data_IF_983894228179
#
_entry.id   IF_983894228179
#
_cell.length_a   1.000
_cell.length_b   1.000
_cell.length_c   1.000
_cell.angle_alpha   90.00
_cell.angle_beta   90.00
_cell.angle_gamma   90.00
#
_symmetry.space_group_name_H-M   'P 1'
#
loop_
_entity.id
_entity.type
_entity.pdbx_description
1 polymer ?
#
# COMPACT_ATOMS: atom_id res chain seq x y z
N UNK A 1 11.15 -0.90 -61.24
CA UNK A 1 10.83 -2.17 -61.05
C UNK A 1 9.65 -2.59 -60.17
N UNK A 2 8.49 -2.78 -60.96
CA UNK A 2 7.10 -2.84 -59.80
C UNK A 2 7.29 -3.96 -59.17
N UNK A 3 7.34 -4.41 -57.62
CA UNK A 3 6.93 -5.50 -56.59
C UNK A 3 6.12 -6.49 -57.64
N UNK A 4 6.36 -8.15 -57.57
CA UNK A 4 5.91 -8.93 -58.41
C UNK A 4 4.34 -8.55 -57.37
N UNK A 5 3.21 -8.88 -57.81
CA UNK A 5 1.91 -9.14 -57.30
C UNK A 5 1.68 -10.07 -56.16
N UNK A 6 2.51 -11.00 -56.32
CA UNK A 6 2.23 -12.41 -55.55
C UNK A 6 2.98 -12.03 -54.29
N UNK A 7 4.04 -11.20 -54.11
CA UNK A 7 4.89 -10.32 -53.07
C UNK A 7 4.01 -9.87 -51.92
N UNK A 8 3.34 -8.68 -53.26
CA UNK A 8 2.43 -7.82 -52.34
C UNK A 8 1.11 -8.19 -51.60
N UNK A 9 0.60 -9.08 -52.34
CA UNK A 9 -0.32 -9.86 -51.73
C UNK A 9 -0.03 -10.47 -49.97
N UNK A 10 0.97 -11.42 -50.19
CA UNK A 10 1.55 -12.04 -49.19
C UNK A 10 2.27 -11.03 -48.08
N UNK A 11 2.53 -10.02 -48.44
CA UNK A 11 2.64 -8.73 -47.41
C UNK A 11 1.14 -8.42 -46.63
N UNK A 12 0.51 -8.25 -47.73
CA UNK A 12 -1.45 -7.79 -47.41
C UNK A 12 -1.74 -9.15 -46.25
N UNK A 13 -1.54 -10.46 -46.54
CA UNK A 13 -2.41 -11.29 -46.16
C UNK A 13 -1.56 -11.63 -44.43
N UNK A 14 -0.43 -11.22 -44.61
CA UNK A 14 0.44 -11.27 -43.22
C UNK A 14 -0.10 -10.02 -42.23
N UNK A 15 0.00 -8.80 -43.01
CA UNK A 15 -0.71 -7.92 -42.30
C UNK A 15 -1.63 -7.82 -41.41
N UNK A 16 -2.35 -8.70 -42.17
CA UNK A 16 -3.96 -9.11 -41.86
C UNK A 16 -4.50 -10.07 -40.81
N UNK A 17 -3.24 -11.15 -40.95
CA UNK A 17 -3.51 -12.24 -40.12
C UNK A 17 -2.53 -11.51 -38.78
N UNK A 18 -1.88 -10.58 -38.55
CA UNK A 18 -1.46 -9.81 -37.38
C UNK A 18 -2.36 -9.02 -36.74
N UNK A 19 -2.72 -8.76 -37.44
CA UNK A 19 -4.16 -7.47 -37.04
C UNK A 19 -5.13 -7.61 -36.45
N UNK A 20 -5.66 -9.55 -37.09
CA UNK A 20 -6.60 -10.56 -36.66
C UNK A 20 -6.06 -10.42 -35.06
N UNK A 21 -4.68 -11.65 -35.70
CA UNK A 21 -4.45 -12.38 -34.23
C UNK A 21 -4.88 -10.77 -33.11
N UNK A 22 -4.22 -9.66 -32.80
CA UNK A 22 -3.89 -8.63 -32.25
C UNK A 22 -5.66 -8.04 -31.60
N UNK A 23 -6.65 -8.36 -32.52
CA UNK A 23 -7.36 -7.69 -32.67
C UNK A 23 -8.15 -8.90 -31.45
N UNK A 24 -8.16 -10.36 -32.09
CA UNK A 24 -8.38 -11.54 -31.34
C UNK A 24 -8.00 -11.79 -29.76
N UNK A 25 -6.74 -11.60 -29.55
CA UNK A 25 -5.74 -11.43 -28.39
C UNK A 25 -6.57 -10.49 -27.78
N UNK A 26 -7.03 -8.89 -27.78
CA UNK A 26 -7.11 -7.99 -27.19
C UNK A 26 -8.91 -8.19 -26.70
N UNK A 27 -9.55 -8.63 -27.99
CA UNK A 27 -11.09 -8.88 -27.53
C UNK A 27 -11.64 -9.87 -26.50
N UNK A 28 -10.62 -11.17 -26.66
CA UNK A 28 -10.67 -12.17 -25.95
C UNK A 28 -10.40 -11.45 -24.41
N UNK A 29 -9.31 -10.99 -24.22
CA UNK A 29 -8.54 -10.28 -22.86
C UNK A 29 -9.85 -9.43 -22.49
N UNK A 30 -10.85 -8.86 -23.62
CA UNK A 30 -11.22 -7.73 -22.72
C UNK A 30 -12.66 -8.42 -22.12
N UNK A 31 -13.38 -9.39 -22.80
CA UNK A 31 -14.45 -10.28 -22.22
C UNK A 31 -14.24 -11.08 -20.90
N UNK A 32 -12.79 -11.30 -21.35
CA UNK A 32 -12.29 -11.95 -19.59
C UNK A 32 -12.40 -10.45 -18.51
N UNK A 33 -11.96 -9.68 -18.64
CA UNK A 33 -11.49 -8.44 -17.70
C UNK A 33 -13.21 -7.44 -17.32
N UNK A 34 -13.85 -7.89 -18.73
CA UNK A 34 -14.75 -6.82 -18.61
C UNK A 34 -16.05 -7.08 -17.14
N UNK A 35 -16.22 -8.20 -16.63
CA UNK A 35 -16.69 -8.36 -16.02
C UNK A 35 -16.15 -7.47 -14.25
N UNK A 36 -15.18 -7.77 -14.15
CA UNK A 36 -14.20 -6.94 -13.18
C UNK A 36 -14.04 -5.83 -13.42
N UNK A 37 -14.27 -4.92 -14.29
CA UNK A 37 -14.02 -3.84 -14.87
C UNK A 37 -15.65 -2.85 -14.37
N UNK A 38 -16.60 -3.90 -14.94
CA UNK A 38 -18.17 -3.55 -15.00
C UNK A 38 -18.58 -3.65 -13.06
N UNK A 39 -17.84 -4.30 -12.21
CA UNK A 39 -17.97 -4.68 -10.79
C UNK A 39 -17.31 -3.08 -10.15
N UNK A 40 -16.49 -2.95 -10.78
CA UNK A 40 -15.58 -1.51 -10.21
C UNK A 40 -16.43 -0.27 -10.53
N UNK A 41 -17.16 0.02 -11.88
CA UNK A 41 -18.40 1.03 -12.22
C UNK A 41 -19.11 0.97 -11.24
N UNK A 42 -19.98 -0.19 -11.45
CA UNK A 42 -20.69 -0.16 -10.45
C UNK A 42 -21.02 -0.07 -8.60
N UNK A 43 -19.97 -0.83 -7.95
CA UNK A 43 -18.91 -0.25 -7.20
C UNK A 43 -19.14 1.06 -6.91
N UNK A 44 -18.44 1.98 -7.43
CA UNK A 44 -18.36 3.54 -7.70
C UNK A 44 -19.80 4.42 -8.30
N UNK A 45 -20.69 3.78 -8.65
CA UNK A 45 -22.10 4.72 -8.42
C UNK A 45 -22.59 4.27 -7.40
N UNK A 46 -22.59 2.89 -6.53
CA UNK A 46 -23.43 3.01 -5.64
C UNK A 46 -22.31 3.97 -4.30
N UNK A 47 -21.24 3.96 -4.61
CA UNK A 47 -20.56 4.69 -3.57
C UNK A 47 -20.62 6.07 -3.87
N UNK A 48 -21.49 7.01 -5.18
CA UNK A 48 -22.00 8.01 -5.61
C UNK A 48 -23.31 8.06 -4.82
N UNK A 49 -24.17 7.22 -4.97
CA UNK A 49 -25.31 7.33 -4.38
C UNK A 49 -25.35 7.32 -2.85
N UNK A 50 -24.81 6.52 -2.30
CA UNK A 50 -24.20 6.31 -0.54
C UNK A 50 -23.51 7.76 -0.16
N UNK A 51 -23.08 8.33 -0.84
CA UNK A 51 -22.30 9.84 -0.86
C UNK A 51 -23.63 10.43 -0.62
N UNK A 52 -24.35 10.75 -1.84
CA UNK A 52 -25.52 11.43 -2.20
C UNK A 52 -26.54 11.52 -0.90
N UNK A 53 -26.65 10.48 -0.08
CA UNK A 53 -27.59 9.53 0.81
C UNK A 53 -26.73 10.50 2.02
N UNK A 54 -25.90 10.23 2.15
CA UNK A 54 -24.97 10.54 3.51
C UNK A 54 -24.87 12.30 3.60
N UNK A 55 -24.67 12.76 2.42
CA UNK A 55 -24.84 14.61 2.55
C UNK A 55 -26.55 14.78 2.60
N UNK A 56 -27.32 13.91 3.22
CA UNK A 56 -28.90 14.41 3.37
C UNK A 56 -29.05 13.65 4.78
N UNK A 57 -28.27 13.28 5.55
CA UNK A 57 -27.78 12.72 6.51
C UNK A 57 -28.93 11.31 6.67
N UNK A 58 -29.12 10.51 5.61
CA UNK A 58 -29.60 8.98 5.23
C UNK A 58 -28.81 8.60 5.95
N UNK A 59 -28.08 8.02 6.88
CA UNK A 59 -27.10 7.31 7.36
C UNK A 59 -27.07 5.93 7.39
N UNK A 60 -28.59 5.52 7.42
CA UNK A 60 -28.77 4.02 7.48
C UNK A 60 -29.21 3.49 5.79
N UNK A 61 -29.52 4.26 5.11
CA UNK A 61 -29.58 4.38 3.45
C UNK A 61 -28.33 4.00 2.90
N UNK A 62 -27.46 5.39 3.47
CA UNK A 62 -26.00 5.57 3.09
C UNK A 62 -25.33 4.26 3.30
N UNK A 63 -25.61 3.61 4.57
CA UNK A 63 -24.42 2.37 4.66
C UNK A 63 -25.29 1.09 3.90
N UNK A 64 -26.48 1.35 3.71
CA UNK A 64 -26.95 0.11 2.87
C UNK A 64 -26.36 0.20 1.54
N UNK A 65 -25.99 1.83 0.98
CA UNK A 65 -25.59 1.36 -0.46
C UNK A 65 -24.33 1.29 -0.47
N UNK A 66 -23.27 1.25 0.55
CA UNK A 66 -22.04 0.79 0.83
C UNK A 66 -21.76 -0.35 1.26
N UNK A 67 -22.36 -0.78 1.46
CA UNK A 67 -22.59 -2.56 1.65
C UNK A 67 -23.19 -2.89 0.00
N UNK A 68 -24.01 -2.56 -0.56
CA UNK A 68 -24.28 -3.24 -1.61
C UNK A 68 -22.95 -2.64 -2.92
N UNK A 69 -22.50 -1.67 -2.73
CA UNK A 69 -20.79 -1.99 -3.31
C UNK A 69 -20.11 -2.64 -2.95
N UNK A 70 -19.69 -2.43 -1.84
CA UNK A 70 -18.52 -3.86 -1.46
C UNK A 70 -19.12 -5.62 -2.01
N UNK A 71 -20.44 -5.76 -2.12
CA UNK A 71 -20.83 -6.99 -2.41
C UNK A 71 -20.78 -7.26 -3.86
N UNK A 72 -20.70 -5.82 -4.34
CA UNK A 72 -20.65 -5.93 -5.84
C UNK A 72 -18.74 -6.25 -6.68
N UNK A 73 -18.25 -6.13 -5.21
CA UNK A 73 -16.32 -5.97 -5.36
C UNK A 73 -15.73 -7.36 -5.91
N UNK A 74 -16.60 -8.24 -5.51
CA UNK A 74 -16.36 -9.55 -5.62
C UNK A 74 -15.20 -10.18 -7.11
N UNK A 75 -16.15 -10.13 -8.12
CA UNK A 75 -15.42 -9.99 -9.75
C UNK A 75 -14.16 -8.88 -9.67
N UNK A 76 -13.89 -8.14 -9.17
CA UNK A 76 -12.58 -7.10 -9.43
C UNK A 76 -11.35 -7.95 -8.42
N UNK A 77 -12.17 -8.31 -7.51
CA UNK A 77 -11.04 -9.07 -6.54
C UNK A 77 -10.24 -10.08 -7.03
N UNK A 78 -11.34 -10.92 -8.26
CA UNK A 78 -10.73 -12.28 -8.26
C UNK A 78 -9.58 -11.74 -9.81
N UNK A 79 -9.79 -10.68 -10.75
CA UNK A 79 -9.05 -10.63 -11.46
C UNK A 79 -7.70 -9.76 -11.08
N UNK A 80 -6.72 -10.34 -11.60
CA UNK A 80 -4.91 -9.26 -11.20
C UNK A 80 -5.45 -7.99 -11.37
N UNK A 81 -5.25 -7.90 -12.54
CA UNK A 81 -5.44 -6.20 -13.05
C UNK A 81 -6.57 -5.20 -12.68
N UNK A 82 -7.34 -5.74 -11.86
CA UNK A 82 -8.49 -4.81 -10.91
C UNK A 82 -8.20 -4.99 -9.15
N UNK A 83 -7.75 -5.95 -9.00
CA UNK A 83 -7.31 -6.36 -7.24
C UNK A 83 -7.01 -5.19 -6.71
N UNK A 84 -6.06 -4.45 -7.05
CA UNK A 84 -5.62 -3.26 -6.50
C UNK A 84 -6.75 -1.92 -6.27
N UNK A 85 -7.09 -2.03 -7.86
CA UNK A 85 -8.17 -0.79 -7.26
C UNK A 85 -9.80 -1.64 -6.68
N UNK A 86 -9.77 -2.85 -7.16
CA UNK A 86 -11.00 -3.04 -5.61
C UNK A 86 -10.57 -3.09 -4.16
N UNK A 87 -9.35 -3.28 -4.04
CA UNK A 87 -8.92 -3.47 -2.36
C UNK A 87 -8.99 -1.89 -1.77
N UNK A 88 -8.67 -0.87 -2.76
CA UNK A 88 -8.75 0.73 -2.69
C UNK A 88 -10.28 1.01 -2.47
N UNK A 89 -10.93 0.66 -3.59
CA UNK A 89 -12.62 0.81 -3.02
C UNK A 89 -13.16 0.17 -1.94
N UNK A 90 -12.55 -0.67 -1.57
CA UNK A 90 -12.82 -1.21 -0.27
C UNK A 90 -12.55 -0.57 1.21
N UNK A 91 -10.99 -0.19 1.11
CA UNK A 91 -10.73 0.77 1.94
C UNK A 91 -12.36 1.96 2.17
N UNK A 92 -12.12 2.63 1.11
CA UNK A 92 -13.26 3.61 1.06
C UNK A 92 -14.13 3.65 0.97
N UNK A 93 -14.95 2.29 0.73
CA UNK A 93 -15.96 2.01 1.25
C UNK A 93 -16.60 1.81 2.71
N UNK A 94 -15.50 1.20 3.54
CA UNK A 94 -15.30 0.57 4.52
C UNK A 94 -15.37 1.61 5.66
N UNK A 95 -14.71 2.53 5.10
CA UNK A 95 -13.92 3.51 5.81
C UNK A 95 -15.37 4.97 5.56
N UNK A 96 -16.19 4.54 4.31
CA UNK A 96 -17.09 5.91 4.65
C UNK A 96 -18.69 4.62 6.00
N UNK A 97 -18.49 3.70 5.66
CA UNK A 97 -19.76 2.52 6.35
C UNK A 97 -19.61 2.97 8.16
N UNK A 98 -18.04 2.65 8.15
CA UNK A 98 -17.93 3.17 9.32
C UNK A 98 -18.20 4.52 10.02
N UNK A 99 -18.39 5.40 9.15
CA UNK A 99 -18.63 7.24 9.78
C UNK A 99 -20.07 6.85 9.70
N UNK A 100 -21.04 6.21 8.99
CA UNK A 100 -22.23 6.09 9.28
C UNK A 100 -22.95 5.22 10.54
N UNK A 101 -21.86 4.03 10.72
CA UNK A 101 -22.00 3.28 12.13
C UNK A 101 -21.85 4.51 13.05
N UNK A 102 -21.00 5.34 13.29
CA UNK A 102 -20.48 6.27 14.56
C UNK A 102 -21.70 6.99 13.83
N UNK A 103 -22.30 8.06 13.09
CA UNK A 103 -23.87 8.82 13.23
C UNK A 103 -24.81 8.28 13.55
N UNK A 104 -25.00 6.83 13.29
CA UNK A 104 -26.08 5.72 14.21
C UNK A 104 -26.09 5.70 15.56
N UNK A 105 -24.86 5.99 15.65
CA UNK A 105 -24.42 5.00 17.12
C UNK A 105 -24.51 3.63 17.23
N UNK A 106 -24.18 2.95 16.35
CA UNK A 106 -23.69 1.37 15.91
C UNK A 106 -21.93 1.63 16.14
N UNK A 107 -21.35 1.59 17.69
CA UNK A 107 -20.06 1.87 17.57
C UNK A 107 -19.49 0.24 17.15
N UNK A 108 -19.85 -0.76 17.72
CA UNK A 108 -19.33 -2.15 17.57
C UNK A 108 -19.11 -2.09 15.90
N UNK A 109 -20.08 -1.96 14.82
CA UNK A 109 -20.03 -1.75 13.84
C UNK A 109 -18.89 -0.92 13.14
N UNK A 110 -18.60 0.28 13.73
CA UNK A 110 -17.64 1.19 13.34
C UNK A 110 -16.49 0.81 13.39
N UNK A 111 -16.29 0.18 14.60
CA UNK A 111 -15.08 -0.63 14.79
C UNK A 111 -14.52 -1.78 13.98
N UNK A 112 -15.49 -2.44 13.96
CA UNK A 112 -15.19 -3.90 13.10
C UNK A 112 -14.93 -3.41 11.46
N UNK A 113 -16.06 -2.11 10.96
CA UNK A 113 -15.66 -1.71 9.85
C UNK A 113 -14.07 -0.80 9.73
N UNK A 114 -13.98 -0.04 10.37
CA UNK A 114 -12.25 0.26 10.74
C UNK A 114 -10.85 -0.67 10.34
N UNK A 115 -11.40 -1.63 11.24
CA UNK A 115 -10.22 -2.88 11.91
C UNK A 115 -10.27 -3.40 9.95
N UNK A 116 -11.41 -4.26 9.63
CA UNK A 116 -11.46 -4.40 8.41
C UNK A 116 -11.18 -3.59 7.03
N UNK A 117 -10.95 -2.02 7.10
CA UNK A 117 -10.54 -1.46 6.37
C UNK A 117 -9.14 -1.45 6.77
N UNK A 118 -8.34 -1.29 7.48
CA UNK A 118 -6.97 -1.24 7.98
C UNK A 118 -6.28 -2.69 7.92
N UNK A 119 -7.12 -3.83 7.63
CA UNK A 119 -6.34 -4.99 7.87
C UNK A 119 -6.56 -5.17 5.78
N UNK A 120 -6.51 -3.97 5.22
CA UNK A 120 -6.67 -4.59 3.94
C UNK A 120 -5.27 -4.08 3.28
N UNK A 121 -4.31 -4.27 2.49
CA UNK A 121 -3.08 -4.12 2.06
C UNK A 121 -2.56 -2.73 1.91
N UNK A 122 -3.67 -2.14 0.75
CA UNK A 122 -3.04 -1.18 0.25
C UNK A 122 -3.64 -0.18 1.03
N UNK A 123 -3.94 0.16 2.37
CA UNK A 123 -4.37 1.23 3.13
C UNK A 123 -3.54 1.54 3.55
N UNK A 124 -1.87 1.37 3.88
CA UNK A 124 -0.88 1.55 4.41
C UNK A 124 -0.51 2.76 3.46
N UNK A 125 -0.68 2.52 1.89
CA UNK A 125 -0.19 3.45 1.23
C UNK A 125 -1.15 4.74 0.42
N UNK A 126 -2.17 5.15 1.08
CA UNK A 126 -3.04 6.09 1.22
C UNK A 126 -2.99 6.62 2.62
N UNK A 127 -1.79 7.34 2.78
CA UNK A 127 -1.96 8.11 3.84
C UNK A 127 -3.04 9.38 4.56
N UNK A 128 -3.68 9.58 3.75
CA UNK A 128 -5.60 9.81 3.50
C UNK A 128 -6.24 9.05 4.00
N UNK A 129 -6.43 7.69 3.55
CA UNK A 129 -7.02 7.07 4.21
C UNK A 129 -7.05 6.22 5.00
N UNK A 130 -6.13 6.01 5.60
CA UNK A 130 -5.18 4.95 6.93
C UNK A 130 -5.41 6.63 8.29
N UNK A 131 -4.97 7.55 7.83
CA UNK A 131 -5.27 8.76 8.65
C UNK A 131 -6.67 8.51 9.13
N UNK A 132 -7.64 8.68 7.85
CA UNK A 132 -9.14 9.16 8.61
C UNK A 132 -9.69 7.57 9.28
N UNK A 133 -9.21 6.45 9.17
CA UNK A 133 -9.75 5.00 9.49
C UNK A 133 -9.40 5.13 11.20
N UNK A 134 -8.16 5.53 11.41
CA UNK A 134 -7.60 5.64 12.63
C UNK A 134 -8.46 6.76 13.60
N UNK A 135 -8.12 7.78 13.04
CA UNK A 135 -9.20 8.59 13.52
C UNK A 135 -11.03 8.55 14.03
N UNK A 136 -11.16 7.84 12.87
CA UNK A 136 -12.50 6.82 13.42
C UNK A 136 -12.61 5.91 14.14
N UNK A 137 -11.47 5.21 13.70
CA UNK A 137 -11.53 3.72 14.73
C UNK A 137 -11.41 4.38 16.59
N UNK A 138 -10.34 5.32 17.02
CA UNK A 138 -10.00 5.82 17.78
C UNK A 138 -11.83 6.99 18.47
N UNK A 139 -12.30 7.50 17.54
CA UNK A 139 -13.15 8.40 17.95
C UNK A 139 -14.29 7.35 18.15
N UNK A 140 -14.85 6.11 17.46
CA UNK A 140 -15.52 4.74 18.01
C UNK A 140 -15.28 4.46 19.26
N UNK A 141 -14.42 3.78 19.53
CA UNK A 141 -14.02 3.90 20.84
C UNK A 141 -13.96 4.71 21.79
N UNK A 142 -13.86 6.21 21.88
CA UNK A 142 -14.41 7.42 22.73
C UNK A 142 -15.65 7.16 22.78
N UNK A 143 -16.41 7.26 21.59
CA UNK A 143 -18.35 7.18 22.01
C UNK A 143 -18.55 6.10 22.80
N UNK A 144 -17.80 5.11 22.25
CA UNK A 144 -18.28 3.59 23.70
C UNK A 144 -17.65 3.56 24.82
N UNK A 145 -16.58 4.83 25.62
CA UNK A 145 -16.23 4.83 26.49
C UNK A 145 -14.99 4.11 26.43
N UNK A 146 -14.74 3.48 25.55
CA UNK A 146 -13.41 2.34 25.98
C UNK A 146 -12.04 3.51 25.73
N UNK A 147 -11.55 4.37 26.62
CA UNK A 147 -10.51 5.19 26.18
C UNK A 147 -9.36 4.71 26.30
N UNK A 148 -9.32 3.39 26.68
CA UNK A 148 -7.73 2.99 26.68
C UNK A 148 -7.55 2.19 25.04
N UNK A 149 -8.59 1.92 24.65
CA UNK A 149 -8.66 1.34 23.18
C UNK A 149 -8.14 2.93 22.24
N UNK A 150 -8.98 3.84 22.57
CA UNK A 150 -8.90 5.02 21.37
C UNK A 150 -7.45 5.63 21.97
N UNK A 151 -7.06 5.47 23.02
CA UNK A 151 -5.51 5.93 23.52
C UNK A 151 -4.44 4.57 22.33
N UNK A 152 -4.97 3.81 22.37
CA UNK A 152 -3.78 2.52 22.04
C UNK A 152 -4.26 2.94 20.48
N UNK A 153 -4.50 3.47 19.89
CA UNK A 153 -4.90 3.52 18.15
C UNK A 153 -4.32 5.06 18.03
N UNK A 154 -4.39 5.83 19.17
CA UNK A 154 -3.19 7.16 18.64
C UNK A 154 -2.42 6.71 18.85
N UNK A 155 -1.44 6.06 19.76
CA UNK A 155 -0.54 6.03 19.65
C UNK A 155 0.32 5.11 18.88
N UNK A 156 -0.34 4.54 18.26
CA UNK A 156 0.26 3.21 17.19
C UNK A 156 0.02 4.39 15.67
N UNK A 157 -1.11 5.64 15.45
CA UNK A 157 -1.16 6.30 14.56
C UNK A 157 -0.21 7.24 14.98
N UNK A 158 0.70 7.49 15.40
CA UNK A 158 1.73 8.46 16.30
C UNK A 158 3.11 7.88 15.90
N UNK A 159 3.16 6.27 15.74
CA UNK A 159 4.54 5.88 15.51
C UNK A 159 4.85 5.84 14.14
N UNK A 160 3.23 5.54 13.39
CA UNK A 160 3.18 5.79 11.99
C UNK A 160 3.77 6.98 11.10
N UNK A 161 3.30 8.29 11.94
CA UNK A 161 3.59 9.45 11.53
C UNK A 161 2.58 10.10 11.34
N UNK A 162 1.20 9.72 11.78
CA UNK A 162 0.42 10.50 11.93
C UNK A 162 0.56 11.58 13.01
N UNK A 163 0.33 12.67 12.78
CA UNK A 163 0.52 14.00 13.93
C UNK A 163 -0.85 14.11 14.64
N UNK A 164 -0.12 14.25 15.74
CA UNK A 164 -1.25 14.35 17.35
C UNK A 164 -2.34 15.57 17.30
N UNK A 165 -1.59 16.73 16.65
CA UNK A 165 -2.39 17.93 16.30
C UNK A 165 -4.21 17.05 15.53
N UNK A 166 -3.62 16.27 14.19
CA UNK A 166 -5.05 15.80 13.77
C UNK A 166 -5.89 14.67 14.71
N UNK A 167 -5.75 14.80 15.95
CA UNK A 167 -6.39 13.97 16.64
C UNK A 167 -7.46 15.22 17.73
N UNK A 168 -7.25 16.34 17.68
CA UNK A 168 -7.31 17.59 18.39
C UNK A 168 -8.62 16.89 18.93
N UNK A 169 -10.02 17.25 18.34
CA UNK A 169 -11.40 16.65 18.59
C UNK A 169 -11.58 16.15 19.81
N UNK A 170 -10.62 15.31 20.23
CA UNK A 170 -10.36 13.76 20.99
C UNK A 170 -9.26 14.04 22.08
N UNK A 171 -8.37 14.81 21.72
CA UNK A 171 -6.86 14.97 22.63
C UNK A 171 -7.08 14.99 24.34
N UNK A 172 -8.22 15.81 25.24
CA UNK A 172 -7.97 16.16 26.42
C UNK A 172 -8.83 14.59 27.14
N UNK A 173 -9.61 13.77 25.98
CA UNK A 173 -9.97 12.71 27.03
C UNK A 173 -9.24 11.70 26.82
N UNK A 174 -8.57 11.41 25.79
CA UNK A 174 -7.34 10.37 25.60
C UNK A 174 -6.12 10.43 26.05
N UNK A 175 -5.56 11.63 25.91
CA UNK A 175 -4.21 12.39 26.34
C UNK A 175 -4.09 13.31 27.19
N UNK A 176 -5.14 13.41 28.39
CA UNK A 176 -4.80 14.14 29.70
C UNK A 176 -2.70 14.89 30.05
N UNK A 177 -2.45 13.80 29.81
CA UNK A 177 -0.84 13.67 30.47
C UNK A 177 0.21 14.34 28.99
N UNK A 178 -0.03 14.39 28.12
CA UNK A 178 0.64 14.41 26.85
C UNK A 178 1.22 13.60 26.48
N UNK A 179 1.31 12.45 26.83
CA UNK A 179 2.63 11.26 26.79
C UNK A 179 2.45 11.26 25.51
N UNK A 180 1.25 11.60 24.22
CA UNK A 180 1.38 11.35 23.18
C UNK A 180 1.83 12.48 21.76
N UNK A 181 2.07 13.01 22.53
CA UNK A 181 3.34 13.99 22.02
C UNK A 181 4.65 13.61 22.04
N UNK A 182 4.85 12.95 23.03
CA UNK A 182 6.55 11.74 22.94
C UNK A 182 6.48 10.55 22.72
N UNK A 183 5.68 10.27 21.83
CA UNK A 183 5.96 8.72 21.78
C UNK A 183 6.34 8.44 19.96
N UNK A 184 7.45 7.70 19.94
CA UNK A 184 8.23 7.96 18.80
C UNK A 184 8.43 9.24 18.09
N UNK A 185 8.87 10.24 18.94
CA UNK A 185 9.51 11.41 18.32
C UNK A 185 10.88 10.87 17.80
N UNK A 186 10.78 10.95 16.36
CA UNK A 186 12.37 11.06 15.76
C UNK A 186 12.81 12.50 16.26
N UNK A 187 13.93 12.22 16.85
CA UNK A 187 15.11 13.73 17.26
C UNK A 187 14.72 14.18 16.26
N UNK A 188 14.17 15.72 16.70
CA UNK A 188 14.68 17.15 15.39
C UNK A 188 15.81 16.89 14.69
N UNK A 189 15.37 16.59 13.20
CA UNK A 189 16.20 17.09 12.55
C UNK A 189 16.84 15.48 11.17
N UNK A 190 15.99 14.13 12.26
CA UNK A 190 15.74 13.42 11.45
C UNK A 190 14.82 12.68 10.67
N UNK A 191 14.77 12.73 9.78
CA UNK A 191 13.33 12.39 8.76
C UNK A 191 13.63 11.36 8.80
N UNK A 192 12.26 10.22 7.77
CA UNK A 192 11.77 9.32 7.96
C UNK A 192 12.51 9.09 6.85
N UNK A 193 12.81 10.00 5.38
CA UNK A 193 13.70 9.80 3.98
C UNK A 193 14.91 9.83 4.67
N UNK A 194 15.92 9.69 5.24
CA UNK A 194 17.11 9.40 5.70
C UNK A 194 17.15 8.11 5.73
N UNK A 195 16.72 7.37 6.55
CA UNK A 195 16.37 6.14 7.16
C UNK A 195 15.50 5.08 5.85
N UNK A 196 15.04 5.82 4.91
CA UNK A 196 15.18 4.89 3.52
C UNK A 196 15.99 5.59 2.62
N UNK A 197 16.92 6.24 2.91
CA UNK A 197 17.73 6.61 1.99
C UNK A 197 19.04 5.92 2.20
N UNK A 198 19.07 5.65 3.59
CA UNK A 198 19.91 4.61 4.03
C UNK A 198 20.01 3.28 3.72
N UNK A 199 18.66 2.70 3.58
CA UNK A 199 18.64 1.31 3.41
C UNK A 199 18.47 1.23 1.57
N UNK A 200 18.28 2.13 0.91
CA UNK A 200 18.62 2.57 -0.67
C UNK A 200 19.97 2.40 -1.03
N UNK A 201 20.75 3.61 -0.41
CA UNK A 201 22.20 3.44 -0.85
C UNK A 201 23.06 2.50 -0.01
N UNK A 202 22.71 1.69 1.25
CA UNK A 202 24.02 0.91 1.55
C UNK A 202 23.30 -0.29 2.21
N UNK A 203 22.15 -0.73 1.59
CA UNK A 203 21.48 -2.43 2.32
C UNK A 203 22.18 -3.58 1.95
N UNK A 204 23.30 -3.08 0.65
CA UNK A 204 24.84 -4.56 0.70
C UNK A 204 25.42 -4.49 2.00
N UNK A 205 25.78 -5.27 2.46
CA UNK A 205 27.32 -5.38 3.58
C UNK A 205 26.79 -5.52 5.42
N UNK A 206 27.48 -6.49 6.10
CA UNK A 206 27.10 -6.41 7.32
C UNK A 206 27.28 -5.17 7.95
N UNK A 207 28.03 -4.33 7.83
CA UNK A 207 27.77 -2.67 8.09
C UNK A 207 26.57 -2.31 8.15
N UNK A 208 25.60 -2.25 7.27
CA UNK A 208 24.75 -2.02 7.15
C UNK A 208 23.15 -2.55 7.96
N UNK A 209 23.60 -3.82 7.81
CA UNK A 209 22.65 -4.88 8.69
C UNK A 209 22.51 -4.26 9.94
N UNK A 210 24.69 -4.14 10.99
CA UNK A 210 24.43 -4.14 11.78
C UNK A 210 23.72 -2.91 12.58
N UNK A 211 23.80 -1.35 11.52
CA UNK A 211 23.02 0.07 11.82
C UNK A 211 21.80 -0.38 11.78
N UNK A 212 21.07 -1.02 11.12
CA UNK A 212 19.99 -1.21 11.06
C UNK A 212 19.04 -1.88 12.04
N UNK A 213 19.60 -3.34 12.74
CA UNK A 213 19.35 -4.12 13.73
C UNK A 213 20.27 -3.16 15.32
N UNK A 214 21.07 -2.06 15.35
CA UNK A 214 21.37 -0.83 16.39
C UNK A 214 19.76 -0.08 16.23
N UNK A 215 18.98 -0.07 15.27
CA UNK A 215 18.36 1.37 15.25
C UNK A 215 16.96 1.06 15.66
N UNK A 216 16.66 -0.56 15.29
CA UNK A 216 15.53 -1.58 15.55
C UNK A 216 15.70 -2.18 17.38
N UNK A 217 16.39 -2.39 17.89
CA UNK A 217 17.17 -2.43 19.33
C UNK A 217 17.13 -1.28 20.30
N UNK A 218 17.68 -0.50 19.82
CA UNK A 218 17.66 0.94 20.51
C UNK A 218 15.94 1.36 20.62
N UNK A 219 15.04 1.46 20.09
CA UNK A 219 14.03 1.75 19.36
C UNK A 219 14.28 3.82 19.15
N UNK A 220 15.06 3.62 18.51
CA UNK A 220 14.86 5.10 17.63
C UNK A 220 15.03 4.91 16.58
N UNK A 221 14.02 3.81 15.86
CA UNK A 221 13.19 3.77 14.72
C UNK A 221 12.14 4.00 14.62
N UNK A 222 11.65 4.44 13.70
CA UNK A 222 9.57 4.95 13.73
C UNK A 222 9.46 3.53 13.46
N UNK A 223 8.26 3.24 13.42
CA UNK A 223 7.48 1.99 13.33
C UNK A 223 8.25 1.62 11.62
N UNK A 224 8.50 0.67 11.46
CA UNK A 224 8.97 0.02 10.27
C UNK A 224 8.21 0.62 8.99
N UNK A 225 6.85 0.23 8.97
CA UNK A 225 5.77 0.71 8.86
C UNK A 225 5.61 2.50 7.99
N UNK A 226 6.18 3.11 8.94
CA UNK A 226 6.00 4.35 8.70
C UNK A 226 6.58 4.62 7.07
N UNK A 227 5.28 5.88 6.69
CA UNK A 227 5.49 5.93 5.65
C UNK A 227 6.33 7.43 5.13
N UNK A 228 7.00 8.36 4.42
CA UNK A 228 7.36 8.89 3.80
C UNK A 228 6.05 10.13 3.19
N UNK A 229 6.27 11.03 2.41
CA UNK A 229 5.44 11.35 2.12
C UNK A 229 5.21 11.28 -0.05
N UNK A 230 5.83 10.36 0.20
CA UNK A 230 5.82 9.81 -1.42
C UNK A 230 5.29 8.16 -1.02
N UNK A 231 4.56 8.06 0.25
CA UNK A 231 4.30 6.28 0.54
C UNK A 231 5.40 5.84 0.68
N UNK A 232 6.55 5.84 0.49
CA UNK A 232 7.47 4.55 0.70
C UNK A 232 7.92 4.73 2.52
N UNK A 233 8.29 3.36 2.72
CA UNK A 233 8.96 3.02 4.04
C UNK A 233 10.49 2.35 3.96
N UNK A 234 11.13 2.18 5.05
CA UNK A 234 12.41 1.28 5.31
C UNK A 234 12.44 -0.17 4.35
N UNK A 235 11.52 -0.88 3.73
CA UNK A 235 11.13 -2.18 3.55
C UNK A 235 11.07 -1.08 1.92
N UNK A 236 10.40 -0.63 1.11
CA UNK A 236 10.12 0.25 -0.05
C UNK A 236 12.13 0.39 -0.35
N UNK A 237 12.99 0.83 0.49
CA UNK A 237 13.76 1.06 0.53
C UNK A 237 15.12 0.13 -0.37
N UNK A 238 14.79 -1.20 1.09
CA UNK A 238 15.43 -2.80 0.43
C UNK A 238 15.17 -3.28 -0.78
N UNK A 239 13.58 -3.16 -0.84
CA UNK A 239 13.05 -3.96 -2.33
C UNK A 239 13.39 -2.75 -3.55
N UNK A 240 13.65 -1.63 -3.32
CA UNK A 240 14.08 -1.04 -4.39
C UNK A 240 15.78 -1.15 -4.96
N UNK A 241 16.58 -0.74 -3.97
CA UNK A 241 18.23 -1.94 -3.96
C UNK A 241 18.69 -3.18 -4.43
N UNK A 242 17.27 -4.10 -4.33
CA UNK A 242 17.07 -5.64 -4.97
C UNK A 242 16.88 -5.36 -6.63
N UNK A 243 16.36 -4.26 -6.81
CA UNK A 243 16.16 -4.21 -9.00
C UNK A 243 17.12 -3.21 -9.20
N UNK A 244 17.98 -2.61 -8.32
CA UNK A 244 18.82 -1.69 -8.83
C UNK A 244 20.07 -2.62 -10.08
N UNK A 245 19.85 -3.83 -10.06
CA UNK A 245 20.56 -4.59 -11.07
C UNK A 245 19.87 -5.09 -12.27
N UNK A 246 18.57 -4.26 -12.65
CA UNK A 246 18.05 -4.49 -13.98
C UNK A 246 18.07 -3.36 -14.47
N UNK A 247 18.33 -2.87 -15.34
CA UNK A 247 18.42 -1.34 -16.45
C UNK A 247 16.80 -1.59 -16.53
N UNK A 248 15.78 -1.13 -16.54
CA UNK A 248 14.65 -0.59 -17.26
C UNK A 248 14.17 0.57 -16.53
N UNK A 249 14.19 1.22 -18.19
CA UNK A 249 14.05 2.30 -18.14
C UNK A 249 11.99 2.46 -17.98
N UNK A 250 11.57 2.21 -17.03
CA UNK A 250 10.12 2.48 -17.08
C UNK A 250 9.79 3.77 -16.42
N UNK A 251 10.33 4.75 -16.41
CA UNK A 251 10.57 6.31 -16.19
C UNK A 251 9.33 6.93 -17.15
N UNK A 252 7.57 6.64 -16.57
CA UNK A 252 7.01 7.65 -17.54
C UNK A 252 6.08 7.73 -16.67
N UNK A 253 6.67 8.60 -15.17
CA UNK A 253 6.02 9.55 -15.17
C UNK A 253 6.34 10.61 -14.08
N UNK A 254 6.42 12.17 -14.50
CA UNK A 254 7.65 13.25 -14.00
C UNK A 254 7.49 13.33 -12.29
N UNK A 255 8.13 12.74 -11.67
CA UNK A 255 8.60 13.57 -10.60
C UNK A 255 10.23 14.16 -10.44
N UNK A 256 10.65 14.98 -10.82
CA UNK A 256 11.76 15.55 -10.79
C UNK A 256 12.40 16.12 -9.46
N UNK A 257 13.55 15.64 -9.31
CA UNK A 257 14.58 16.12 -8.69
C UNK A 257 15.40 15.31 -7.20
N UNK A 258 16.49 14.67 -7.49
CA UNK A 258 17.41 15.24 -6.69
C UNK A 258 18.88 14.21 -7.43
N UNK A 259 19.11 15.31 -8.08
CA UNK A 259 21.47 15.07 -8.51
C UNK A 259 21.77 13.99 -8.17
N UNK A 260 21.33 13.68 -9.40
CA UNK A 260 23.19 12.32 -9.96
C UNK A 260 24.16 13.14 -9.65
N UNK A 261 24.91 12.75 -8.83
CA UNK A 261 27.00 13.11 -8.52
C UNK A 261 26.94 11.27 -9.29
N UNK A 262 27.38 11.42 -10.26
CA UNK A 262 28.24 10.12 -10.49
C UNK A 262 29.26 9.99 -10.23
N UNK A 263 30.07 9.22 -9.81
CA UNK A 263 31.36 8.71 -9.48
C UNK A 263 31.59 8.20 -8.21
N UNK A 264 30.74 7.16 -7.72
CA UNK A 264 31.89 5.97 -6.70
C UNK A 264 31.19 4.89 -6.78
N UNK A 265 32.72 3.78 -7.40
CA UNK A 265 32.17 2.64 -7.64
C UNK A 265 31.54 1.29 -6.58
N UNK A 266 30.45 1.12 -7.05
CA UNK A 266 30.35 0.06 -6.41
C UNK A 266 31.41 -1.18 -6.07
N UNK A 267 31.24 -1.41 -4.47
CA UNK A 267 32.50 -2.76 -4.56
C UNK A 267 31.50 -3.77 -5.26
N UNK A 268 32.14 -4.60 -6.00
CA UNK A 268 31.88 -5.77 -6.86
C UNK A 268 31.49 -7.51 -5.65
N UNK A 269 30.95 -7.03 -4.43
CA UNK A 269 30.22 -8.32 -3.25
C UNK A 269 28.86 -8.19 -3.21
N UNK A 270 28.48 -7.09 -4.64
CA UNK A 270 26.54 -6.80 -4.68
C UNK A 270 26.06 -7.52 -5.64
N UNK A 271 25.61 -9.19 -5.28
CA UNK A 271 24.51 -9.59 -5.95
C UNK A 271 23.21 -9.20 -5.02
N UNK A 272 22.00 -9.26 -6.05
CA UNK A 272 21.30 -9.14 -5.62
C UNK A 272 20.90 -9.64 -4.12
N UNK A 273 21.41 -11.15 -3.85
CA UNK A 273 21.15 -11.74 -2.78
C UNK A 273 21.75 -11.03 -1.28
N UNK A 274 22.45 -10.02 -1.53
CA UNK A 274 23.01 -8.75 -0.61
C UNK A 274 22.06 -8.29 0.59
N UNK A 275 21.52 -8.09 0.04
CA UNK A 275 19.98 -7.23 0.91
C UNK A 275 19.03 -7.99 1.18
N UNK A 276 19.32 -9.36 1.37
CA UNK A 276 18.09 -10.72 1.76
C UNK A 276 18.54 -10.16 3.08
N UNK A 277 19.70 -10.59 3.78
CA UNK A 277 19.97 -10.41 5.45
C UNK A 277 18.86 -9.20 5.97
N UNK A 278 18.56 -7.76 5.21
CA UNK A 278 18.55 -6.93 5.68
C UNK A 278 16.69 -6.82 5.17
N UNK A 279 16.37 -7.33 4.37
CA UNK A 279 15.26 -7.69 3.79
C UNK A 279 14.27 -8.72 4.98
N UNK A 280 15.03 -9.83 5.64
CA UNK A 280 14.42 -10.50 6.56
C UNK A 280 14.42 -9.79 7.86
N UNK A 281 15.69 -9.18 8.21
CA UNK A 281 15.46 -8.52 9.64
C UNK A 281 14.52 -7.65 9.53
N UNK A 282 13.87 -6.89 8.40
CA UNK A 282 12.77 -5.61 8.41
C UNK A 282 11.62 -6.32 8.62
N UNK A 283 11.65 -7.75 7.63
CA UNK A 283 10.41 -8.14 8.10
C UNK A 283 9.85 -9.38 9.31
N UNK A 284 11.49 -9.73 9.93
CA UNK A 284 11.52 -10.15 11.05
C UNK A 284 10.53 -9.34 12.33
N UNK A 285 10.66 -7.44 11.94
CA UNK A 285 10.46 -6.52 12.79
C UNK A 285 9.36 -6.36 12.28
N UNK A 286 8.46 -7.09 11.37
CA UNK A 286 7.20 -6.87 11.31
C UNK A 286 6.62 -5.85 10.13
N UNK A 287 7.48 -5.75 9.53
CA UNK A 287 7.17 -5.08 8.24
C UNK A 287 6.29 -5.70 7.52
N UNK A 288 5.11 -5.34 6.63
CA UNK A 288 4.18 -6.01 6.33
C UNK A 288 4.81 -6.53 4.56
N UNK A 289 5.01 -8.10 4.25
CA UNK A 289 5.21 -8.69 3.27
C UNK A 289 4.10 -8.48 2.04
N UNK A 290 2.70 -8.39 2.62
CA UNK A 290 1.48 -7.80 1.78
C UNK A 290 1.83 -6.35 1.26
N UNK A 291 2.34 -5.59 1.89
CA UNK A 291 2.26 -4.24 1.53
C UNK A 291 2.12 -3.52 0.22
N UNK A 292 1.04 -2.63 -0.06
CA UNK A 292 1.22 -2.57 -1.56
C UNK A 292 2.17 -0.94 -1.47
N UNK A 293 2.73 -0.65 -2.72
CA UNK A 293 3.64 0.52 -3.10
C UNK A 293 2.72 1.05 -4.26
N UNK A 294 3.44 1.99 -4.89
CA UNK A 294 3.15 2.82 -6.44
C UNK A 294 2.43 1.82 -7.38
N UNK A 295 1.58 1.84 -7.92
CA UNK A 295 0.76 1.30 -8.93
C UNK A 295 0.19 -0.33 -8.42
N UNK A 296 0.08 -0.67 -7.30
CA UNK A 296 -0.14 -1.87 -6.45
C UNK A 296 1.04 -2.77 -6.47
N UNK A 297 2.47 -2.21 -6.71
CA UNK A 297 3.82 -3.31 -6.71
C UNK A 297 3.51 -3.85 -5.25
N UNK A 298 3.89 -5.24 -4.97
CA UNK A 298 3.69 -6.04 -3.96
C UNK A 298 5.52 -6.06 -3.92
N UNK A 299 6.00 -6.72 -2.06
CA UNK A 299 7.02 -6.72 -2.40
C UNK A 299 7.78 -7.88 -3.06
N UNK A 300 6.49 -8.91 -2.87
CA UNK A 300 7.10 -10.39 -4.05
C UNK A 300 7.20 -10.12 -5.66
N UNK A 301 6.41 -8.52 -5.80
CA UNK A 301 6.88 -8.60 -7.44
C UNK A 301 8.03 -7.54 -7.33
N UNK A 302 8.65 -6.95 -6.28
CA UNK A 302 10.21 -6.69 -6.42
C UNK A 302 11.14 -7.71 -6.30
N UNK A 303 11.00 -8.70 -5.67
CA UNK A 303 11.65 -9.69 -5.65
C UNK A 303 11.51 -10.54 -6.54
N UNK A 304 10.43 -10.82 -7.27
CA UNK A 304 10.44 -11.59 -8.69
C UNK A 304 10.82 -11.00 -9.61
N UNK A 305 11.27 -9.81 -9.67
CA UNK A 305 11.69 -9.01 -10.61
C UNK A 305 13.11 -8.56 -10.79
N UNK A 306 13.70 -8.97 -9.42
CA UNK A 306 15.28 -9.01 -9.40
C UNK A 306 15.54 -10.46 -9.97
N UNK A 307 14.88 -11.95 -10.03
CA UNK A 307 15.19 -12.62 -9.76
C UNK A 307 16.19 -13.53 -8.92
N UNK A 308 15.95 -12.81 -7.92
CA UNK A 308 16.70 -13.34 -6.39
C UNK A 308 15.57 -14.45 -5.49
N UNK A 309 15.75 -15.67 -5.52
CA UNK A 309 15.08 -16.71 -5.38
C UNK A 309 15.03 -16.43 -3.85
N UNK A 310 16.29 -16.19 -3.64
CA UNK A 310 16.32 -15.79 -1.77
C UNK A 310 15.82 -14.96 -0.96
N UNK A 311 15.16 -14.04 -2.14
CA UNK A 311 14.11 -12.61 -1.44
C UNK A 311 12.91 -12.94 -1.56
N UNK A 312 12.61 -13.95 -2.63
CA UNK A 312 11.28 -14.64 -3.10
C UNK A 312 10.91 -15.35 -1.95
N UNK A 313 11.77 -16.18 -1.60
CA UNK A 313 11.92 -17.51 -0.16
C UNK A 313 11.35 -16.16 1.25
N UNK A 314 12.10 -14.80 1.62
CA UNK A 314 12.25 -13.98 2.34
C UNK A 314 10.59 -14.12 2.45
N UNK A 315 10.01 -13.44 1.43
CA UNK A 315 8.85 -12.68 1.24
C UNK A 315 8.02 -13.66 1.41
N UNK A 316 7.86 -14.88 1.48
CA UNK A 316 6.81 -16.22 1.02
C UNK A 316 6.89 -16.48 2.74
N UNK A 317 7.82 -16.84 3.12
CA UNK A 317 7.96 -17.05 4.56
C UNK A 317 7.38 -16.39 5.67
N UNK A 318 7.82 -15.13 5.72
CA UNK A 318 6.91 -14.01 6.06
C UNK A 318 5.25 -13.40 6.02
N UNK A 319 4.48 -13.95 4.37
CA UNK A 319 3.89 -14.10 4.38
C UNK A 319 3.18 -15.28 4.83
N UNK A 320 3.61 -16.55 4.41
CA UNK A 320 3.43 -17.65 5.23
C UNK A 320 2.98 -17.78 7.19
N UNK A 321 4.02 -16.98 7.65
CA UNK A 321 3.36 -16.63 9.21
C UNK A 321 2.75 -15.75 9.00
N UNK A 322 2.25 -14.41 8.84
CA UNK A 322 1.32 -13.71 8.74
C UNK A 322 0.44 -14.63 8.69
N UNK A 323 0.12 -14.75 7.50
CA UNK A 323 -1.50 -15.14 7.32
C UNK A 323 -1.81 -16.46 8.00
N UNK A 324 -0.74 -17.51 8.42
CA UNK A 324 -1.62 -18.93 8.40
C UNK A 324 -0.79 -19.14 10.01
N UNK A 325 -0.16 -18.16 10.92
CA UNK A 325 0.00 -18.25 12.16
C UNK A 325 0.61 -16.96 12.60
N UNK A 326 -0.49 -16.10 12.62
CA UNK A 326 -1.13 -14.56 13.17
C UNK A 326 -0.60 -14.30 15.07
#
# INVERSE_FOLDING_TARGET
>A
MKPRADVVRDARQLAVDVVVKRVEAHATRELFTRPAKDALARADELRGDGNDRFRRRAFDDAAGAYHEALATLAPAFADPTTSYAAETARVVLLSNAAQCAIETRDLPLAVARCLDALSTPCVASDARAFKKLLLRLARAYELGGDLDAARAVAREAALRGVGEEEFAEARARIDPTGILRDVGKLRDGVETRMFIMLALRMSAGEENLARVRAVLDNGDLPHVDRRDEMGNNVLWGVLNALTFDVEDDDDDDGAAGAGAAAGETKPVESGADSVVPTLSLLLAAGADPCQRYERGKTPLMFAAGSGSLAAVRAILGAFYTKVFHP
#
